data_IF_621833523438
#
_entry.id   IF_621833523438
#
_cell.length_a   1.000
_cell.length_b   1.000
_cell.length_c   1.000
_cell.angle_alpha   90.00
_cell.angle_beta   90.00
_cell.angle_gamma   90.00
#
_symmetry.space_group_name_H-M   'P 1'
#
loop_
_entity.id
_entity.type
_entity.pdbx_description
1 polymer ?
#
# COMPACT_ATOMS: atom_id res chain seq x y z
N UNK A 1 14.82 30.19 13.52
CA UNK A 1 15.67 29.21 13.29
C UNK A 1 14.46 28.24 13.61
N UNK A 2 14.00 27.87 14.72
CA UNK A 2 13.08 26.80 15.45
C UNK A 2 12.00 26.24 14.22
N UNK A 3 11.17 27.21 13.78
CA UNK A 3 10.17 27.33 12.51
C UNK A 3 10.78 26.12 11.17
N UNK A 4 12.21 26.35 11.15
CA UNK A 4 12.73 25.71 9.53
C UNK A 4 12.76 24.60 10.43
N UNK A 5 13.31 23.58 11.03
CA UNK A 5 13.76 22.73 11.79
C UNK A 5 12.36 21.66 11.68
N UNK A 6 11.49 22.32 12.03
CA UNK A 6 9.70 21.77 12.52
C UNK A 6 9.76 21.25 11.17
N UNK A 7 10.07 22.13 10.17
CA UNK A 7 9.33 22.14 8.77
C UNK A 7 9.68 20.67 7.76
N UNK A 8 11.47 20.80 7.77
CA UNK A 8 12.59 19.56 7.74
C UNK A 8 11.96 18.57 8.04
N UNK A 9 12.07 18.25 9.45
CA UNK A 9 11.30 17.38 9.85
C UNK A 9 10.02 16.76 9.04
N UNK A 10 9.11 17.93 9.03
CA UNK A 10 8.03 17.14 8.64
C UNK A 10 8.07 16.61 7.28
N UNK A 11 8.86 17.16 6.18
CA UNK A 11 9.17 16.74 4.47
C UNK A 11 10.05 15.28 5.08
N UNK A 12 10.84 14.89 6.13
CA UNK A 12 11.26 13.65 5.94
C UNK A 12 10.50 12.84 6.80
N UNK A 13 9.81 12.84 7.78
CA UNK A 13 8.51 11.91 7.92
C UNK A 13 7.39 11.83 6.78
N UNK A 14 7.46 12.87 6.08
CA UNK A 14 6.58 12.50 5.20
C UNK A 14 7.17 11.48 3.70
N UNK A 15 8.36 11.97 3.89
CA UNK A 15 9.31 11.20 2.66
C UNK A 15 8.83 9.37 3.20
N UNK A 16 9.47 8.94 4.17
CA UNK A 16 9.12 7.81 4.83
C UNK A 16 8.00 7.45 4.62
N UNK A 17 6.46 8.43 5.03
CA UNK A 17 5.23 7.95 5.01
C UNK A 17 5.16 7.64 3.63
N UNK A 18 5.43 8.36 2.69
CA UNK A 18 5.33 8.23 0.75
C UNK A 18 5.99 6.61 0.12
N UNK A 19 7.31 6.34 1.52
CA UNK A 19 7.88 5.48 1.13
C UNK A 19 6.79 4.30 1.49
N UNK A 20 6.38 4.41 3.10
CA UNK A 20 5.45 2.94 3.46
C UNK A 20 4.01 3.12 2.84
N UNK A 21 3.47 3.97 2.32
CA UNK A 21 2.69 3.99 1.81
C UNK A 21 2.73 3.03 -0.10
N UNK A 22 3.48 3.29 -0.99
CA UNK A 22 4.32 3.09 -1.74
C UNK A 22 4.62 1.22 -1.63
N UNK A 23 4.82 0.94 -0.98
CA UNK A 23 4.84 -0.16 -0.24
C UNK A 23 3.93 -1.12 -0.08
N UNK A 24 2.77 -0.45 0.92
CA UNK A 24 1.54 -1.37 0.97
C UNK A 24 0.59 -1.20 -0.29
N UNK A 25 0.85 -0.36 -1.16
CA UNK A 25 -0.22 0.12 -2.38
C UNK A 25 0.65 -1.33 -3.90
N UNK A 26 1.64 -1.58 -3.98
CA UNK A 26 2.22 -2.04 -4.59
C UNK A 26 2.24 -3.96 -4.61
N UNK A 27 2.29 -4.03 -3.04
CA UNK A 27 2.66 -5.35 -2.34
C UNK A 27 1.83 -6.52 -3.38
N UNK A 28 0.31 -6.26 -3.56
CA UNK A 28 -0.40 -7.23 -4.00
C UNK A 28 -0.52 -7.32 -5.60
N UNK A 29 0.39 -6.14 -5.84
CA UNK A 29 0.51 -6.35 -7.20
C UNK A 29 1.83 -7.26 -8.10
N UNK A 30 2.11 -7.35 -6.99
CA UNK A 30 3.38 -8.66 -7.18
C UNK A 30 2.64 -9.69 -6.46
N UNK A 31 2.38 -10.04 -5.53
CA UNK A 31 2.22 -11.11 -4.48
C UNK A 31 1.20 -11.57 -5.47
N UNK A 32 0.11 -11.04 -6.32
CA UNK A 32 -0.85 -11.95 -7.38
C UNK A 32 0.00 -12.70 -8.15
N UNK A 33 0.90 -12.41 -8.89
CA UNK A 33 1.96 -13.54 -9.04
C UNK A 33 2.46 -14.57 -8.68
N UNK A 34 2.98 -14.57 -7.41
CA UNK A 34 3.09 -15.27 -6.46
C UNK A 34 1.83 -16.07 -6.40
N UNK A 35 0.73 -16.19 -6.30
CA UNK A 35 -0.46 -16.85 -5.52
C UNK A 35 -0.81 -17.17 -6.84
N UNK A 36 -0.58 -17.22 -8.24
CA UNK A 36 -0.66 -17.25 -8.99
C UNK A 36 0.20 -18.23 -9.75
N UNK A 37 1.25 -18.35 -9.49
CA UNK A 37 2.55 -18.72 -10.44
C UNK A 37 2.42 -20.45 -9.96
N UNK A 38 3.10 -21.54 -10.46
CA UNK A 38 3.03 -22.95 -10.32
C UNK A 38 4.12 -23.28 -9.59
N UNK A 39 4.34 -23.90 -8.74
CA UNK A 39 5.35 -24.28 -7.97
C UNK A 39 5.55 -26.11 -7.74
N UNK A 40 6.82 -26.59 -8.08
CA UNK A 40 6.65 -28.13 -8.19
C UNK A 40 6.83 -28.90 -7.22
N UNK A 41 5.48 -29.70 -6.59
CA UNK A 41 5.84 -30.45 -5.18
C UNK A 41 6.27 -31.69 -5.41
N UNK A 42 7.38 -32.66 -5.12
CA UNK A 42 7.41 -33.64 -4.86
C UNK A 42 6.53 -34.92 -4.45
N UNK A 43 5.83 -35.30 -4.79
CA UNK A 43 4.81 -36.34 -4.42
C UNK A 43 5.91 -37.28 -3.79
N UNK A 44 6.01 -38.46 -2.52
CA UNK A 44 6.13 -39.67 -1.68
C UNK A 44 6.54 -40.60 -2.96
N UNK A 45 5.79 -40.66 -3.87
CA UNK A 45 6.12 -41.60 -5.34
C UNK A 45 7.26 -40.91 -6.62
N UNK A 46 7.96 -39.92 -5.95
CA UNK A 46 8.89 -39.40 -6.68
C UNK A 46 8.70 -38.69 -7.54
N UNK A 47 6.71 -38.42 -8.33
CA UNK A 47 6.58 -37.71 -9.34
C UNK A 47 6.88 -36.18 -8.81
N UNK A 48 6.74 -35.11 -9.69
CA UNK A 48 6.78 -33.78 -9.80
C UNK A 48 5.42 -33.58 -10.15
N UNK A 49 4.53 -33.09 -9.04
CA UNK A 49 3.21 -32.06 -9.52
C UNK A 49 3.60 -30.68 -9.52
N UNK A 50 2.75 -29.65 -10.61
CA UNK A 50 2.90 -28.47 -10.19
C UNK A 50 1.59 -28.10 -9.70
N UNK A 51 1.84 -27.62 -8.38
CA UNK A 51 0.48 -27.17 -7.72
C UNK A 51 0.56 -25.59 -7.50
N UNK A 52 -0.98 -25.30 -7.69
CA UNK A 52 -0.84 -23.53 -7.69
C UNK A 52 -2.19 -23.50 -6.62
N UNK A 53 -2.05 -22.08 -5.95
CA UNK A 53 -2.80 -22.08 -4.59
C UNK A 53 -3.71 -20.68 -5.03
N UNK A 54 -3.91 -20.02 -6.24
CA UNK A 54 -5.02 -19.61 -6.93
C UNK A 54 -4.97 -19.72 -8.25
N UNK A 55 -6.11 -20.28 -8.81
CA UNK A 55 -6.09 -19.83 -10.16
C UNK A 55 -7.10 -19.08 -11.06
N UNK A 56 -6.69 -17.58 -10.76
CA UNK A 56 -6.86 -16.68 -10.73
C UNK A 56 -7.13 -16.37 -12.99
N UNK A 57 -7.91 -15.84 -13.40
CA UNK A 57 -7.68 -15.56 -14.74
C UNK A 57 -7.24 -14.15 -14.32
N UNK A 58 -6.43 -14.04 -16.24
CA UNK A 58 -6.24 -12.42 -16.21
C UNK A 58 -6.98 -11.64 -16.24
N UNK A 59 -8.35 -11.80 -16.44
CA UNK A 59 -9.46 -10.26 -16.24
C UNK A 59 -9.59 -10.39 -15.00
N UNK A 60 -9.74 -11.88 -14.03
CA UNK A 60 -9.77 -11.92 -12.59
C UNK A 60 -8.31 -10.50 -11.81
N UNK A 61 -7.05 -10.99 -12.55
CA UNK A 61 -6.13 -10.54 -11.52
C UNK A 61 -6.14 -9.13 -11.85
N UNK A 62 -6.94 -8.24 -12.74
CA UNK A 62 -7.10 -7.04 -13.17
C UNK A 62 -8.31 -6.35 -12.74
N UNK A 63 -9.24 -7.21 -12.37
CA UNK A 63 -10.40 -6.74 -11.12
C UNK A 63 -9.83 -6.37 -9.88
N UNK A 64 -8.90 -7.40 -9.50
CA UNK A 64 -8.51 -7.09 -7.94
C UNK A 64 -7.60 -6.43 -7.98
N UNK A 65 -6.78 -5.92 -9.06
CA UNK A 65 -5.55 -4.88 -9.20
C UNK A 65 -6.60 -3.29 -9.16
N UNK A 66 -7.59 -3.19 -10.33
CA UNK A 66 -8.23 -2.07 -10.10
C UNK A 66 -9.50 -2.21 -9.38
N UNK A 67 -9.50 -2.84 -8.29
CA UNK A 67 -10.62 -2.57 -7.23
C UNK A 67 -9.99 -1.37 -6.23
N UNK A 68 -8.72 -1.49 -6.25
CA UNK A 68 -8.18 -0.35 -5.02
C UNK A 68 -8.33 0.81 -5.95
N UNK A 69 -7.73 1.07 -7.40
CA UNK A 69 -8.49 2.38 -7.47
C UNK A 69 -9.58 2.78 -7.49
N UNK A 70 -10.89 2.04 -8.05
CA UNK A 70 -12.42 2.51 -7.24
C UNK A 70 -12.22 2.98 -6.07
N UNK A 71 -11.39 2.78 -4.94
CA UNK A 71 -11.79 3.27 -3.65
C UNK A 71 -10.90 4.28 -3.77
N UNK A 72 -9.80 4.45 -4.28
CA UNK A 72 -8.71 5.20 -4.37
C UNK A 72 -9.73 6.82 -5.22
N UNK A 73 -9.83 6.76 -6.06
CA UNK A 73 -10.57 7.66 -6.79
C UNK A 73 -12.06 8.31 -6.16
N UNK A 74 -12.76 7.53 -5.17
CA UNK A 74 -13.87 8.33 -4.66
C UNK A 74 -13.68 8.68 -3.33
N UNK A 75 -12.08 8.58 -2.80
CA UNK A 75 -12.40 9.13 -1.31
C UNK A 75 -11.53 10.56 -2.05
N UNK A 76 -10.19 10.67 -2.65
CA UNK A 76 -9.41 11.74 -3.08
C UNK A 76 -10.07 13.15 -3.11
N UNK A 77 -11.51 13.53 -3.15
CA UNK A 77 -12.61 14.43 -3.32
C UNK A 77 -12.78 15.27 -2.17
N UNK A 78 -13.17 13.89 -1.18
CA UNK A 78 -14.13 14.32 -0.04
C UNK A 78 -12.94 14.48 0.91
N UNK A 79 -11.80 13.81 0.71
CA UNK A 79 -10.81 13.65 1.54
C UNK A 79 -10.15 15.02 2.30
N UNK A 80 -9.91 15.46 1.12
CA UNK A 80 -9.51 17.14 1.60
C UNK A 80 -10.31 17.99 2.62
N UNK A 81 -11.97 18.16 2.45
CA UNK A 81 -12.85 18.42 3.28
C UNK A 81 -12.27 18.26 5.19
N UNK A 82 -12.99 16.47 4.41
CA UNK A 82 -12.60 15.84 5.99
C UNK A 82 -11.28 15.78 6.79
N UNK A 83 -10.02 16.08 6.27
CA UNK A 83 -9.21 16.35 6.54
C UNK A 83 -9.18 18.15 7.37
N UNK A 84 -9.89 18.84 6.79
CA UNK A 84 -10.04 20.46 7.12
C UNK A 84 -10.67 19.94 8.82
N UNK A 85 -11.34 19.21 8.89
CA UNK A 85 -12.53 19.07 9.96
C UNK A 85 -11.55 17.96 11.03
N UNK A 86 -11.07 16.98 10.71
CA UNK A 86 -10.44 16.07 11.68
C UNK A 86 -9.33 16.00 11.97
N UNK A 87 -8.63 16.97 11.29
CA UNK A 87 -7.27 17.53 11.72
C UNK A 87 -6.34 16.03 10.32
N UNK A 88 -5.78 17.04 9.33
CA UNK A 88 -4.94 15.97 8.78
C UNK A 88 -4.14 14.78 9.19
N UNK A 89 -3.12 15.23 10.25
CA UNK A 89 -2.21 14.78 10.77
C UNK A 89 -3.08 13.07 12.03
N UNK A 90 -4.38 13.36 12.16
CA UNK A 90 -5.02 12.10 12.82
C UNK A 90 -5.63 11.11 11.49
N UNK A 91 -6.02 11.81 10.85
CA UNK A 91 -6.95 11.31 9.29
C UNK A 91 -5.52 10.54 8.64
N UNK A 92 -4.09 11.13 8.32
CA UNK A 92 -3.32 10.40 8.11
C UNK A 92 -3.16 8.88 8.50
N UNK A 93 -2.66 9.21 9.59
CA UNK A 93 -2.50 7.95 11.02
C UNK A 93 -3.23 7.03 10.48
N UNK A 94 -4.88 7.26 11.06
CA UNK A 94 -5.86 6.50 10.89
C UNK A 94 -6.19 6.10 9.61
N UNK A 95 -5.49 6.29 8.32
CA UNK A 95 -5.89 5.40 7.14
C UNK A 95 -4.89 4.94 6.80
N UNK A 96 -3.37 5.27 7.05
CA UNK A 96 -2.30 4.25 7.11
C UNK A 96 -2.56 3.00 8.00
N UNK A 97 -3.07 2.83 9.41
CA UNK A 97 -3.08 1.88 10.27
C UNK A 97 -4.37 1.22 9.61
N UNK A 98 -5.40 1.72 8.93
CA UNK A 98 -6.32 0.98 8.57
C UNK A 98 -5.74 0.12 7.23
N UNK A 99 -5.37 0.67 6.79
CA UNK A 99 -4.70 -0.23 5.34
C UNK A 99 -3.62 -1.37 5.64
N UNK A 100 -2.28 -1.11 6.71
CA UNK A 100 -1.72 -1.66 7.17
C UNK A 100 -2.76 -2.96 7.55
N UNK A 101 -3.52 -2.87 8.52
CA UNK A 101 -4.32 -3.92 8.72
C UNK A 101 -4.96 -4.73 7.98
N UNK A 102 -5.94 -3.93 7.23
CA UNK A 102 -6.35 -4.93 6.10
C UNK A 102 -5.33 -5.91 5.07
N UNK A 103 -4.52 -4.94 5.07
CA UNK A 103 -3.32 -5.74 4.44
C UNK A 103 -2.82 -7.13 4.94
N UNK A 104 -2.50 -7.07 6.43
CA UNK A 104 -2.01 -7.95 7.32
C UNK A 104 -3.53 -9.39 6.85
N UNK A 105 -4.39 -8.65 7.26
CA UNK A 105 -5.69 -9.67 7.16
C UNK A 105 -6.00 -10.74 5.37
N UNK A 106 -5.73 -9.52 4.21
CA UNK A 106 -5.25 -9.86 3.14
C UNK A 106 -4.87 -11.58 2.93
N UNK A 107 -4.01 -12.21 3.65
CA UNK A 107 -3.68 -13.98 3.16
C UNK A 107 -5.10 -14.24 3.77
N UNK A 108 -5.23 -14.27 4.99
CA UNK A 108 -6.40 -15.05 5.18
C UNK A 108 -7.75 -14.62 4.30
N UNK A 109 -8.15 -13.58 4.25
CA UNK A 109 -10.00 -13.33 3.48
C UNK A 109 -9.74 -13.88 1.92
N UNK A 110 -7.94 -14.01 1.53
CA UNK A 110 -7.57 -14.47 -0.07
C UNK A 110 -8.09 -16.11 0.10
N UNK A 111 -7.81 -16.53 1.25
CA UNK A 111 -8.33 -18.45 1.40
C UNK A 111 -9.70 -18.14 1.32
N UNK A 112 -10.88 -17.36 1.81
CA UNK A 112 -12.04 -17.44 2.28
C UNK A 112 -12.84 -17.13 0.62
N UNK A 113 -12.39 -16.10 0.06
CA UNK A 113 -13.77 -16.16 -1.42
C UNK A 113 -13.07 -14.59 -2.06
N UNK A 114 -12.88 -14.34 -2.75
CA UNK A 114 -12.27 -13.77 -4.33
C UNK A 114 -13.12 -12.09 -3.76
N UNK A 115 -14.49 -12.45 -3.69
CA UNK A 115 -14.94 -11.09 -3.52
C UNK A 115 -14.63 -10.61 -1.91
N UNK A 116 -14.48 -10.78 -1.10
CA UNK A 116 -14.20 -10.51 0.17
C UNK A 116 -12.82 -9.78 -0.33
N UNK A 117 -11.57 -10.53 -0.82
CA UNK A 117 -10.09 -10.10 -1.44
C UNK A 117 -10.88 -8.72 -2.01
N UNK A 118 -11.65 -8.77 -3.25
CA UNK A 118 -11.71 -7.20 -4.17
C UNK A 118 -12.29 -6.34 -3.01
N UNK A 119 -13.56 -6.49 -1.85
CA UNK A 119 -14.28 -5.56 -1.28
C UNK A 119 -13.13 -5.23 -0.24
N UNK A 120 -12.05 -5.93 0.28
CA UNK A 120 -10.61 -5.07 0.57
C UNK A 120 -9.58 -4.45 0.07
N UNK A 121 -9.90 -4.69 -1.40
CA UNK A 121 -8.84 -3.53 -2.03
C UNK A 121 -9.68 -2.36 -2.02
N UNK A 122 -11.13 -2.98 -2.35
CA UNK A 122 -11.69 -0.92 -2.07
C UNK A 122 -11.49 -0.91 -1.03
N UNK A 123 -11.53 -1.01 -0.04
CA UNK A 123 -11.39 -0.28 1.73
C UNK A 123 -9.92 0.57 1.49
N UNK A 124 -8.87 -0.66 1.55
CA UNK A 124 -7.36 -0.06 1.49
C UNK A 124 -7.54 0.80 0.24
N UNK A 125 -8.13 1.13 -0.75
CA UNK A 125 -8.02 2.25 -1.29
C UNK A 125 -8.75 3.53 -1.07
N UNK A 126 -10.14 3.29 -0.67
CA UNK A 126 -10.83 4.35 0.25
C UNK A 126 -9.58 5.02 1.31
N UNK A 127 -9.36 3.93 2.18
CA UNK A 127 -8.11 5.00 3.32
C UNK A 127 -6.67 5.24 2.96
N UNK A 128 -5.93 4.47 1.79
CA UNK A 128 -4.87 5.71 1.41
C UNK A 128 -5.38 6.83 0.28
N UNK A 129 -6.50 7.31 -0.09
CA UNK A 129 -7.06 8.39 -0.77
C UNK A 129 -7.30 9.51 -0.04
N UNK A 130 -8.03 9.07 1.20
CA UNK A 130 -7.85 10.21 2.76
C UNK A 130 -6.38 10.53 2.59
N UNK A 131 -5.46 9.80 3.06
CA UNK A 131 -4.15 9.60 3.07
C UNK A 131 -3.63 10.38 2.39
N UNK A 132 -3.32 10.53 1.31
CA UNK A 132 -2.89 11.63 0.28
C UNK A 132 -3.22 12.71 0.43
N UNK A 133 -4.71 13.26 0.49
CA UNK A 133 -5.08 14.60 0.59
C UNK A 133 -5.06 14.81 1.82
N UNK A 134 -4.90 14.17 2.74
CA UNK A 134 -4.44 14.45 4.41
C UNK A 134 -2.75 15.54 4.50
N UNK A 135 -2.23 14.64 3.99
CA UNK A 135 -1.33 15.16 3.39
C UNK A 135 -0.79 16.62 3.30
N UNK A 136 -1.14 16.77 1.64
CA UNK A 136 -1.28 18.01 1.14
C UNK A 136 -2.37 18.90 2.18
N UNK A 137 -3.33 18.80 2.81
CA UNK A 137 -3.45 19.81 3.99
C UNK A 137 -2.79 20.24 4.65
N UNK A 138 -1.77 19.09 5.38
CA UNK A 138 -0.94 19.32 6.50
C UNK A 138 0.42 20.05 5.51
N UNK A 139 0.71 20.24 4.16
CA UNK A 139 1.99 21.01 3.83
C UNK A 139 0.84 22.42 3.83
N UNK A 140 -0.70 22.23 2.98
CA UNK A 140 -1.24 23.17 3.24
C UNK A 140 -0.75 24.30 4.71
N UNK A 141 -0.83 24.39 5.70
CA UNK A 141 -1.05 24.32 7.07
C UNK A 141 0.96 25.00 7.89
N UNK A 142 1.23 23.93 7.42
CA UNK A 142 3.01 23.89 7.80
C UNK A 142 4.06 24.73 7.04
N UNK A 143 3.77 24.73 5.62
CA UNK A 143 4.88 24.54 4.31
C UNK A 143 4.41 26.12 3.67
N UNK A 144 5.19 27.15 4.03
CA UNK A 144 5.34 28.33 3.20
C UNK A 144 4.86 28.00 2.00
N UNK A 145 4.18 28.91 0.76
CA UNK A 145 4.00 28.87 -0.13
C UNK A 145 5.22 28.81 -0.91
N UNK A 146 6.36 29.97 -1.01
CA UNK A 146 7.71 29.60 -1.71
C UNK A 146 8.22 28.34 -1.82
N UNK A 147 8.46 28.05 -0.18
CA UNK A 147 9.22 26.57 -0.44
C UNK A 147 8.31 25.59 -0.35
N UNK A 148 7.26 25.63 -1.02
CA UNK A 148 6.25 24.25 -0.76
C UNK A 148 6.77 23.23 -1.50
N UNK A 149 6.81 23.94 -2.80
CA UNK A 149 6.82 22.66 -4.30
C UNK A 149 8.23 21.91 -4.05
N UNK A 150 9.05 22.83 -3.59
CA UNK A 150 10.78 21.88 -3.02
C UNK A 150 10.34 21.00 -1.72
N UNK A 151 9.95 21.15 -1.34
CA UNK A 151 9.46 20.20 0.38
C UNK A 151 8.66 19.24 -0.25
N UNK A 152 7.61 19.50 -0.73
CA UNK A 152 6.69 18.64 -1.90
C UNK A 152 7.53 17.74 -2.76
N UNK A 153 7.97 18.35 -3.12
CA UNK A 153 9.03 17.40 -4.83
C UNK A 153 9.91 16.67 -3.99
N UNK A 154 10.69 16.88 -2.87
CA UNK A 154 11.32 16.09 -2.03
C UNK A 154 10.36 14.77 -1.51
N UNK A 155 9.60 15.29 -0.80
CA UNK A 155 8.86 14.36 -0.30
C UNK A 155 8.17 12.99 -1.06
N UNK A 156 7.82 13.67 -1.98
CA UNK A 156 7.35 12.60 -3.38
C UNK A 156 8.28 11.75 -4.00
N UNK A 157 9.58 12.06 -4.20
CA UNK A 157 10.77 11.27 -4.10
C UNK A 157 10.65 9.73 -3.48
N UNK A 158 10.07 9.80 -2.56
CA UNK A 158 9.72 8.50 -1.40
C UNK A 158 8.93 7.73 -2.21
N UNK A 159 7.95 7.99 -2.65
CA UNK A 159 7.30 6.80 -3.86
C UNK A 159 7.97 6.16 -4.48
N UNK A 160 8.77 6.77 -5.62
CA UNK A 160 9.39 5.81 -6.60
C UNK A 160 10.16 4.79 -5.83
N UNK A 161 11.28 5.32 -4.29
CA UNK A 161 12.39 4.18 -3.66
C UNK A 161 11.18 3.49 -2.87
N UNK A 162 9.99 3.67 -2.24
CA UNK A 162 8.78 2.63 -2.00
C UNK A 162 8.52 1.72 -3.18
N UNK A 163 8.61 2.30 -3.93
CA UNK A 163 8.17 1.20 -5.19
C UNK A 163 9.28 0.23 -5.40
N UNK A 164 10.60 0.58 -5.68
CA UNK A 164 11.53 -0.37 -6.24
C UNK A 164 11.67 -0.98 -4.47
N UNK A 165 11.60 -0.73 -3.56
CA UNK A 165 12.15 -1.63 -2.56
C UNK A 165 10.76 -2.46 -2.27
N UNK A 166 9.81 -2.05 -2.76
CA UNK A 166 8.59 -2.90 -2.80
C UNK A 166 8.75 -4.42 -3.57
N UNK A 167 9.14 -3.92 -5.14
CA UNK A 167 9.46 -4.86 -5.89
C UNK A 167 10.46 -5.22 -5.64
N UNK A 168 11.49 -5.18 -5.08
CA UNK A 168 12.38 -5.70 -5.08
C UNK A 168 12.47 -6.82 -3.11
N UNK A 169 11.78 -6.85 -2.48
CA UNK A 169 11.96 -6.91 -1.07
C UNK A 169 10.74 -8.34 -1.37
N UNK A 170 9.58 -7.85 -1.93
CA UNK A 170 8.15 -8.97 -2.00
C UNK A 170 8.32 -9.92 -3.31
N UNK A 171 9.91 -9.65 -4.05
CA UNK A 171 10.24 -10.98 -5.36
C UNK A 171 11.09 -12.11 -4.29
N UNK A 172 11.88 -11.28 -3.19
CA UNK A 172 12.84 -12.12 -2.63
C UNK A 172 12.15 -13.13 -1.54
N UNK A 173 10.93 -12.38 -1.02
CA UNK A 173 10.25 -12.90 0.20
C UNK A 173 9.50 -13.51 -0.74
N UNK A 174 8.50 -13.64 -1.26
CA UNK A 174 7.42 -14.84 -2.09
C UNK A 174 8.36 -15.87 -2.32
N UNK A 175 9.29 -16.00 -2.67
CA UNK A 175 10.59 -16.97 -3.16
C UNK A 175 10.59 -17.92 -1.89
N UNK A 176 11.07 -17.43 -0.90
CA UNK A 176 11.90 -18.19 0.34
C UNK A 176 10.78 -18.53 1.40
N UNK A 177 10.13 -17.12 1.35
CA UNK A 177 9.01 -17.52 2.76
C UNK A 177 7.32 -17.66 1.85
N UNK A 178 7.02 -17.36 0.87
CA UNK A 178 5.67 -17.73 0.10
C UNK A 178 4.74 -16.35 0.07
N UNK A 179 3.95 -16.30 -0.76
CA UNK A 179 3.10 -14.98 -0.91
C UNK A 179 2.73 -14.39 0.39
N UNK A 180 2.13 -15.32 1.13
CA UNK A 180 1.49 -14.94 2.95
C UNK A 180 2.87 -14.05 3.11
N UNK A 181 3.83 -14.10 3.41
CA UNK A 181 4.93 -13.38 4.69
C UNK A 181 5.08 -11.88 3.75
N UNK A 182 4.94 -11.44 2.36
CA UNK A 182 4.60 -10.41 2.03
C UNK A 182 3.49 -9.57 2.34
N UNK A 183 2.42 -9.83 2.63
CA UNK A 183 1.54 -9.33 3.53
C UNK A 183 2.04 -9.14 4.75
N UNK A 184 2.19 -10.35 5.37
CA UNK A 184 3.23 -9.99 7.06
C UNK A 184 3.92 -8.92 7.48
N UNK A 185 5.18 -8.77 5.90
CA UNK A 185 6.10 -8.04 6.55
C UNK A 185 5.79 -6.55 6.05
N UNK A 186 5.14 -6.66 4.61
CA UNK A 186 4.73 -5.11 4.57
C UNK A 186 3.75 -4.43 5.17
N UNK A 187 2.69 -5.39 5.79
CA UNK A 187 1.60 -4.62 6.92
C UNK A 187 2.32 -4.29 8.01
N UNK A 188 3.39 -5.15 8.55
CA UNK A 188 3.51 -5.02 10.19
C UNK A 188 5.04 -3.49 10.47
N UNK A 189 5.35 -3.38 8.72
CA UNK A 189 6.69 -2.58 8.88
C UNK A 189 6.37 -1.21 8.97
N UNK A 190 5.09 -0.78 8.98
CA UNK A 190 4.42 0.32 8.72
C UNK A 190 3.91 0.56 10.64
#
# INVERSE_FOLDING_TARGET
MFWRRRRDILTVLAFFGFINMSILRINLSIAILAMTSKYPVITNNGTTIYVQDFDFNSQTKGFILSAFFYGYMVTQIPGGWLATRMGGHKLYGAGIGVTALFTVLTPFIAQVHIYFLIATRVIEGLCEGFTNSSMEYIWAQWVPPLERNRLMGFAFTGTPLGIVTAMSMSGIIATYLGWQAVFFITGTVV
#
